data_IF_711114790435
#
_entry.id   IF_711114790435
#
_cell.length_a   1.000
_cell.length_b   1.000
_cell.length_c   1.000
_cell.angle_alpha   90.00
_cell.angle_beta   90.00
_cell.angle_gamma   90.00
#
_symmetry.space_group_name_H-M   'P 1'
#
loop_
_entity.id
_entity.type
_entity.pdbx_description
1 polymer ?
#
# COMPACT_ATOMS: atom_id res chain seq x y z
N UNK A 1 37.69 -2.31 1.80
CA UNK A 1 37.78 -1.28 1.29
C UNK A 1 36.66 -0.97 -0.31
N UNK A 2 37.12 -2.42 -0.41
CA UNK A 2 36.23 -2.70 -1.79
C UNK A 2 34.35 -2.40 -1.92
N UNK A 3 34.28 -3.17 -0.55
CA UNK A 3 32.72 -3.18 -0.33
C UNK A 3 31.75 -1.67 0.31
N UNK A 4 32.83 -0.96 0.92
CA UNK A 4 32.53 0.53 1.33
C UNK A 4 31.80 1.28 -0.36
N UNK A 5 32.85 0.96 -1.12
CA UNK A 5 32.09 2.02 -2.33
C UNK A 5 31.00 1.45 -3.72
N UNK A 6 31.19 0.13 -2.78
CA UNK A 6 29.47 -0.33 -3.82
C UNK A 6 28.47 -0.46 -3.00
N UNK A 7 28.46 -0.16 -1.85
CA UNK A 7 27.54 0.43 -0.96
C UNK A 7 26.93 1.78 -1.74
N UNK A 8 27.92 2.83 -1.63
CA UNK A 8 27.81 3.89 -2.02
C UNK A 8 27.19 3.90 -3.26
N UNK A 9 27.26 2.94 -4.49
CA UNK A 9 27.08 3.14 -5.75
C UNK A 9 25.44 2.47 -5.60
N UNK A 10 25.00 2.22 -4.86
CA UNK A 10 23.64 1.53 -4.82
C UNK A 10 22.57 2.44 -4.50
N UNK A 11 22.83 3.03 -3.37
CA UNK A 11 22.26 4.60 -2.48
C UNK A 11 22.37 5.33 -3.80
N UNK A 12 23.62 5.71 -4.35
CA UNK A 12 23.57 7.31 -5.03
C UNK A 12 22.98 6.93 -6.74
N UNK A 13 22.11 6.37 -7.05
CA UNK A 13 21.06 6.06 -7.35
C UNK A 13 20.10 7.16 -7.12
N UNK A 14 19.41 7.01 -6.10
CA UNK A 14 18.04 8.04 -5.43
C UNK A 14 18.99 8.72 -5.27
N UNK A 15 20.37 9.59 -4.70
CA UNK A 15 20.89 10.32 -3.81
C UNK A 15 20.26 11.98 -4.53
N UNK A 16 20.19 12.35 -6.33
CA UNK A 16 20.39 13.40 -7.22
C UNK A 16 19.85 14.09 -6.72
N UNK A 17 18.49 14.32 -6.10
CA UNK A 17 17.56 15.46 -5.66
C UNK A 17 16.72 15.67 -4.43
N UNK A 18 17.86 15.52 -3.50
CA UNK A 18 17.32 15.31 -2.00
C UNK A 18 18.10 15.99 -1.14
N UNK A 19 18.44 17.38 -0.43
CA UNK A 19 19.03 17.76 0.22
C UNK A 19 19.24 16.99 1.66
N UNK A 20 17.76 16.06 1.70
CA UNK A 20 17.60 15.46 3.13
C UNK A 20 18.69 14.75 3.51
N UNK A 21 18.76 14.56 4.93
CA UNK A 21 19.86 13.59 5.61
C UNK A 21 19.32 12.32 5.49
N UNK A 22 20.30 11.14 4.90
CA UNK A 22 19.94 9.74 5.16
C UNK A 22 20.73 9.68 6.42
N UNK A 23 18.79 8.66 7.27
CA UNK A 23 19.09 8.03 8.59
C UNK A 23 19.07 6.61 8.46
N UNK A 24 20.10 5.84 8.93
CA UNK A 24 20.51 4.31 8.65
C UNK A 24 20.92 3.69 10.17
N UNK A 25 19.78 2.42 10.04
CA UNK A 25 19.75 1.03 11.16
C UNK A 25 20.15 0.17 10.34
N UNK A 26 21.65 -0.60 11.28
CA UNK A 26 21.98 -1.50 11.24
C UNK A 26 21.17 -2.48 12.04
N UNK A 27 20.39 -3.68 11.04
CA UNK A 27 19.54 -4.25 12.20
C UNK A 27 19.75 -6.29 11.99
N UNK A 28 20.57 -6.40 11.21
CA UNK A 28 20.99 -7.45 10.79
C UNK A 28 20.47 -8.46 9.87
N UNK A 29 20.74 -9.63 9.84
CA UNK A 29 19.94 -10.12 8.63
C UNK A 29 18.05 -10.76 9.11
N UNK A 30 17.03 -10.59 8.25
CA UNK A 30 15.71 -10.78 8.20
C UNK A 30 14.92 -11.59 7.56
N UNK A 31 14.62 -11.99 7.46
CA UNK A 31 13.15 -13.03 6.77
C UNK A 31 12.07 -12.69 6.69
N UNK A 32 11.50 -12.13 7.97
CA UNK A 32 10.26 -11.84 8.23
C UNK A 32 10.34 -10.10 8.51
N UNK A 33 9.09 -9.41 8.23
CA UNK A 33 8.55 -8.28 8.36
C UNK A 33 7.46 -8.08 9.10
N UNK A 34 7.45 -7.15 10.01
CA UNK A 34 6.36 -6.74 10.87
C UNK A 34 6.05 -5.36 11.15
N UNK A 35 5.03 -4.82 10.84
CA UNK A 35 4.63 -3.57 10.74
C UNK A 35 3.65 -3.15 12.04
N UNK A 36 3.82 -2.55 12.66
CA UNK A 36 2.60 -1.80 13.49
C UNK A 36 2.35 -0.20 13.52
N UNK A 37 1.39 0.55 13.42
CA UNK A 37 1.20 1.81 12.95
C UNK A 37 0.65 1.95 11.99
N UNK A 38 1.39 3.35 11.60
CA UNK A 38 1.05 3.74 9.98
C UNK A 38 2.03 4.22 9.15
N UNK A 39 2.93 3.85 9.62
CA UNK A 39 4.18 3.65 8.78
C UNK A 39 4.19 3.07 7.43
N UNK A 40 4.86 3.44 6.15
CA UNK A 40 4.86 3.33 5.11
C UNK A 40 6.19 2.69 5.00
N UNK A 41 6.41 1.42 3.94
CA UNK A 41 7.46 0.61 3.94
C UNK A 41 7.72 0.20 2.56
N UNK A 42 8.96 0.27 1.84
CA UNK A 42 10.02 -0.06 1.00
C UNK A 42 10.42 -1.18 0.97
N UNK A 43 10.02 -2.37 1.06
CA UNK A 43 11.11 -3.39 0.77
C UNK A 43 11.91 -3.94 -0.78
N UNK A 44 12.98 -3.91 -0.40
CA UNK A 44 13.87 -4.35 -1.87
C UNK A 44 14.58 -5.38 -1.33
N UNK A 45 14.67 -6.67 -2.28
CA UNK A 45 15.93 -7.69 -2.52
C UNK A 45 17.21 -7.04 -2.57
N UNK A 46 18.35 -6.66 -1.92
CA UNK A 46 19.92 -6.61 -1.89
C UNK A 46 20.95 -7.45 -0.89
N UNK A 47 21.24 -8.18 -2.03
CA UNK A 47 22.26 -9.24 -0.82
C UNK A 47 23.72 -8.13 0.00
N UNK A 48 23.66 -6.93 -0.90
CA UNK A 48 24.57 -6.37 -0.56
C UNK A 48 24.41 -5.41 0.55
N UNK A 49 22.87 -5.04 0.90
CA UNK A 49 22.96 -4.43 1.81
C UNK A 49 21.99 -4.88 3.00
N UNK A 50 22.03 -6.48 3.24
CA UNK A 50 21.37 -7.52 4.20
C UNK A 50 21.26 -6.55 5.47
N UNK A 51 19.86 -6.43 6.32
CA UNK A 51 19.91 -6.00 7.73
C UNK A 51 19.93 -4.22 7.95
N UNK A 52 19.71 -3.57 6.53
CA UNK A 52 19.59 -2.46 6.58
C UNK A 52 18.25 -1.96 6.71
N UNK A 53 17.99 -0.66 7.18
CA UNK A 53 16.67 0.22 7.79
C UNK A 53 17.12 1.50 6.99
N UNK A 54 16.51 2.83 5.99
CA UNK A 54 16.93 3.62 5.69
C UNK A 54 15.39 4.60 5.64
N UNK A 55 15.72 5.54 5.92
CA UNK A 55 14.67 7.02 5.81
C UNK A 55 15.58 8.15 5.32
N UNK A 56 15.16 9.15 4.42
CA UNK A 56 15.89 10.00 4.62
C UNK A 56 15.06 11.13 4.78
N UNK A 57 15.20 12.35 5.62
CA UNK A 57 14.82 13.24 5.99
C UNK A 57 15.57 14.27 7.19
N UNK A 58 15.58 15.38 6.91
CA UNK A 58 15.82 16.80 7.79
C UNK A 58 15.86 16.45 9.02
N UNK A 59 14.71 15.68 9.25
CA UNK A 59 14.47 15.48 10.58
C UNK A 59 14.80 13.97 11.42
N UNK A 60 15.33 13.94 12.53
CA UNK A 60 15.40 12.67 13.22
C UNK A 60 14.22 12.03 13.93
N UNK A 61 13.74 10.92 13.25
CA UNK A 61 12.41 10.45 13.55
C UNK A 61 12.73 9.40 14.57
N UNK A 62 14.09 9.15 15.26
CA UNK A 62 14.30 7.62 15.63
C UNK A 62 13.62 7.63 17.49
N UNK A 63 12.99 8.46 17.77
CA UNK A 63 11.98 8.88 18.52
C UNK A 63 10.39 8.47 18.30
N UNK A 64 10.56 8.81 17.48
CA UNK A 64 9.08 8.07 16.47
C UNK A 64 8.74 6.47 16.22
N UNK A 65 10.20 5.74 15.98
CA UNK A 65 10.31 4.39 15.46
C UNK A 65 11.00 3.95 16.06
N UNK A 66 10.15 2.38 16.65
CA UNK A 66 11.01 1.38 17.29
C UNK A 66 11.47 0.51 16.16
N UNK A 67 12.36 0.27 16.09
CA UNK A 67 12.67 -0.84 14.99
C UNK A 67 13.63 -1.83 16.03
N UNK A 68 13.67 -2.52 15.82
CA UNK A 68 14.38 -4.53 16.16
C UNK A 68 14.13 -5.57 15.26
N UNK A 69 15.02 -6.19 15.64
CA UNK A 69 14.99 -7.72 14.77
C UNK A 69 14.91 -8.31 16.17
N UNK A 70 14.74 -9.91 16.08
CA UNK A 70 14.85 -10.29 16.42
C UNK A 70 14.88 -11.95 16.11
N UNK A 71 15.76 -12.53 15.73
CA UNK A 71 15.74 -14.08 15.21
C UNK A 71 15.57 -14.02 13.86
N UNK A 72 15.67 -13.03 13.05
CA UNK A 72 15.38 -12.87 11.90
C UNK A 72 13.52 -12.35 11.55
N UNK A 73 13.43 -11.48 12.23
CA UNK A 73 11.74 -10.95 12.88
C UNK A 73 11.90 -9.82 12.62
N UNK A 74 12.37 -8.84 11.75
CA UNK A 74 12.14 -7.07 11.73
C UNK A 74 10.71 -6.65 11.95
N UNK A 75 10.79 -5.95 13.75
CA UNK A 75 9.89 -5.10 13.86
C UNK A 75 9.59 -4.40 13.99
N UNK A 76 8.99 -3.46 12.86
CA UNK A 76 9.17 -1.88 12.89
C UNK A 76 7.73 -1.43 13.53
N UNK A 77 7.75 -0.64 14.31
CA UNK A 77 6.55 0.04 15.19
C UNK A 77 6.54 1.44 15.25
N UNK A 78 5.22 2.65 14.57
CA UNK A 78 5.34 3.57 15.13
C UNK A 78 5.01 4.36 16.30
N UNK A 79 5.77 4.83 17.40
CA UNK A 79 5.26 5.22 18.47
C UNK A 79 4.21 6.54 18.47
N UNK A 80 2.84 6.09 19.25
CA UNK A 80 1.64 7.05 18.56
C UNK A 80 1.68 8.42 19.33
N UNK A 81 2.76 8.66 20.02
CA UNK A 81 2.52 10.20 20.93
C UNK A 81 3.82 11.11 20.50
N UNK A 82 4.24 11.23 19.33
CA UNK A 82 5.41 12.03 18.60
C UNK A 82 5.13 13.24 18.37
N UNK A 83 5.44 14.47 17.99
CA UNK A 83 4.96 15.66 18.00
C UNK A 83 6.20 15.90 16.67
N UNK A 84 6.23 14.74 16.07
CA UNK A 84 7.06 14.86 14.87
C UNK A 84 6.94 15.15 13.46
N UNK A 85 5.21 15.17 13.38
CA UNK A 85 4.60 15.07 11.94
C UNK A 85 4.76 13.72 11.56
N UNK A 86 4.71 13.90 10.28
CA UNK A 86 4.57 12.26 9.10
C UNK A 86 5.93 11.52 9.47
N UNK A 87 5.98 10.15 9.59
CA UNK A 87 7.25 9.51 9.13
C UNK A 87 7.58 8.94 7.68
N UNK A 88 8.57 9.47 7.63
CA UNK A 88 9.13 9.46 6.64
C UNK A 88 8.92 8.10 5.80
N UNK A 89 8.85 7.51 4.48
CA UNK A 89 8.60 6.44 3.74
C UNK A 89 9.90 5.23 4.21
N UNK A 90 9.94 4.68 4.89
CA UNK A 90 11.15 3.08 5.90
C UNK A 90 11.62 2.45 3.96
N UNK A 91 13.00 2.38 3.93
CA UNK A 91 13.39 1.48 3.09
C UNK A 91 13.95 0.18 3.64
N UNK A 92 13.81 -0.75 3.34
CA UNK A 92 14.56 -2.06 4.28
C UNK A 92 15.29 -2.70 3.36
N UNK A 93 16.19 -3.66 3.34
CA UNK A 93 16.98 -4.17 3.07
C UNK A 93 17.45 -5.77 3.49
N UNK A 94 17.15 -6.96 2.96
CA UNK A 94 17.28 -8.02 3.14
C UNK A 94 17.27 -9.08 1.83
N UNK A 95 17.99 -10.25 1.70
CA UNK A 95 18.20 -11.08 0.58
C UNK A 95 16.89 -11.95 -0.03
N UNK A 96 16.02 -11.96 0.77
CA UNK A 96 14.49 -12.72 0.82
C UNK A 96 13.75 -12.31 2.13
N UNK A 97 12.35 -12.56 1.59
CA UNK A 97 11.71 -12.29 2.60
C UNK A 97 10.32 -13.32 2.24
N UNK A 98 10.29 -14.30 3.80
CA UNK A 98 9.07 -15.56 3.71
C UNK A 98 7.89 -14.94 4.42
N UNK A 99 7.75 -13.78 4.98
CA UNK A 99 6.41 -13.36 5.71
C UNK A 99 6.55 -11.76 5.47
N UNK A 100 5.70 -11.40 5.44
CA UNK A 100 4.62 -9.78 5.31
C UNK A 100 3.86 -9.87 6.19
N UNK A 101 3.81 -8.93 7.48
CA UNK A 101 2.27 -8.81 8.32
C UNK A 101 2.53 -7.50 8.85
N UNK A 102 1.32 -6.65 8.49
CA UNK A 102 0.63 -5.61 8.97
C UNK A 102 -0.39 -5.38 9.60
N UNK A 103 0.27 -5.06 10.56
CA UNK A 103 -1.12 -4.29 11.87
C UNK A 103 -1.33 -3.22 11.93
N UNK A 104 -1.82 -2.45 11.11
CA UNK A 104 -1.84 -0.86 10.91
C UNK A 104 -2.41 -0.72 9.97
N UNK A 105 -2.05 0.45 9.49
CA UNK A 105 -2.86 1.41 8.89
C UNK A 105 -1.91 2.05 7.24
N UNK A 106 -0.50 1.42 7.55
CA UNK A 106 0.17 1.81 6.44
C UNK A 106 0.76 1.17 5.42
N UNK A 107 1.48 1.34 4.35
CA UNK A 107 1.57 0.56 3.63
C UNK A 107 3.02 -0.29 3.58
N UNK A 108 2.88 -1.73 2.88
CA UNK A 108 3.98 -1.95 2.92
C UNK A 108 4.47 -2.34 0.69
N UNK A 109 5.35 -2.18 0.58
CA UNK A 109 5.26 -2.22 -0.73
C UNK A 109 6.47 -3.37 -1.30
N UNK A 110 6.84 -4.12 -1.66
CA UNK A 110 8.05 -5.28 -1.54
C UNK A 110 7.78 -5.89 -3.21
N UNK A 111 8.81 -5.82 -3.31
CA UNK A 111 9.47 -6.54 -4.71
C UNK A 111 10.21 -7.42 -4.80
N UNK A 112 9.58 -8.96 -4.83
CA UNK A 112 10.18 -10.30 -4.27
C UNK A 112 10.70 -11.33 -5.42
N UNK A 113 11.76 -10.73 -5.89
CA UNK A 113 12.29 -11.22 -7.03
C UNK A 113 12.81 -12.86 -6.75
N UNK A 114 13.37 -13.40 -5.50
CA UNK A 114 13.81 -14.47 -5.16
C UNK A 114 12.56 -15.22 -4.82
N UNK A 115 13.23 -16.76 -5.80
CA UNK A 115 12.07 -17.66 -4.88
C UNK A 115 12.09 -18.18 -3.92
N UNK A 116 11.21 -18.45 -2.50
CA UNK A 116 11.03 -18.56 -1.93
C UNK A 116 10.06 -20.02 -1.61
N UNK A 117 10.24 -21.15 -0.77
CA UNK A 117 9.64 -22.17 -0.70
C UNK A 117 7.66 -22.05 -0.49
N UNK A 118 7.85 -20.72 0.83
CA UNK A 118 6.85 -20.51 1.43
C UNK A 118 6.70 -18.92 1.37
N UNK A 119 5.51 -18.43 1.01
CA UNK A 119 5.26 -17.11 1.36
C UNK A 119 4.40 -16.83 1.92
N UNK A 120 3.97 -15.79 3.24
CA UNK A 120 2.83 -15.36 4.17
C UNK A 120 2.91 -13.92 4.02
N UNK A 121 1.02 -13.09 3.32
CA UNK A 121 1.02 -12.06 3.68
C UNK A 121 0.09 -11.61 4.30
N UNK A 122 0.19 -11.44 5.59
CA UNK A 122 -1.16 -10.90 6.73
C UNK A 122 -1.11 -9.63 7.25
N UNK A 123 -2.67 -9.34 6.59
CA UNK A 123 -3.22 -7.81 6.87
C UNK A 123 -3.96 -7.36 8.31
N UNK A 124 -3.89 -7.17 9.17
CA UNK A 124 -4.25 -6.61 10.57
C UNK A 124 -4.86 -5.19 10.48
N UNK A 125 -5.74 -4.60 9.87
CA UNK A 125 -6.14 -3.28 9.79
C UNK A 125 -6.90 -3.07 8.51
N UNK A 126 -6.82 -1.20 8.44
CA UNK A 126 -7.22 -0.49 7.41
C UNK A 126 -5.66 -0.58 6.13
N UNK A 127 -4.57 -0.78 6.87
CA UNK A 127 -3.39 -0.53 5.75
C UNK A 127 -3.52 -1.58 4.25
N UNK A 128 -2.19 -1.89 3.63
CA UNK A 128 -1.76 -2.08 2.48
C UNK A 128 -0.88 -2.55 2.34
N UNK A 129 -0.93 -4.25 1.90
CA UNK A 129 0.82 -4.69 1.18
C UNK A 129 0.15 -5.35 -0.42
N UNK A 130 1.66 -4.65 -0.89
CA UNK A 130 1.76 -4.89 -1.87
C UNK A 130 3.09 -5.90 -2.78
N UNK A 131 2.64 -6.82 -2.67
CA UNK A 131 3.74 -7.77 -3.45
C UNK A 131 4.22 -8.20 -4.76
N UNK A 132 5.03 -8.20 -5.78
CA UNK A 132 5.49 -8.21 -6.86
C UNK A 132 6.20 -9.35 -7.43
N UNK A 133 6.31 -9.90 -7.94
CA UNK A 133 7.35 -10.75 -8.30
C UNK A 133 7.29 -12.43 -7.55
N UNK A 134 6.26 -12.61 -7.18
CA UNK A 134 6.22 -13.46 -6.62
C UNK A 134 6.68 -14.69 -7.34
N UNK A 135 7.45 -15.30 -6.64
CA UNK A 135 7.70 -16.89 -7.46
C UNK A 135 7.97 -18.05 -5.88
N UNK A 136 6.51 -18.73 -5.49
CA UNK A 136 6.67 -19.96 -4.26
C UNK A 136 6.20 -20.72 -4.60
N UNK A 137 5.92 -22.00 -3.72
CA UNK A 137 5.48 -23.04 -3.94
C UNK A 137 3.88 -22.95 -3.75
N UNK A 138 4.19 -22.50 -2.06
CA UNK A 138 3.08 -22.33 -0.80
C UNK A 138 2.80 -20.75 -0.82
N UNK A 139 1.66 -20.00 -1.02
CA UNK A 139 1.27 -18.79 -1.00
C UNK A 139 0.14 -18.64 0.60
N UNK A 140 0.46 -17.95 1.33
CA UNK A 140 -0.86 -17.78 1.97
C UNK A 140 -1.34 -16.71 2.04
N UNK A 141 -2.21 -15.77 2.07
CA UNK A 141 -2.64 -14.76 2.43
C UNK A 141 -3.78 -14.15 2.93
N UNK A 142 -4.01 -13.52 4.07
CA UNK A 142 -5.11 -13.35 5.16
C UNK A 142 -5.29 -12.04 5.36
N UNK A 143 -6.85 -11.58 5.47
CA UNK A 143 -6.99 -10.08 5.86
C UNK A 143 -7.88 -10.64 7.04
N UNK A 144 -7.59 -10.06 8.12
CA UNK A 144 -8.51 -10.81 9.15
C UNK A 144 -9.22 -9.32 10.08
N UNK A 145 -9.07 -8.33 9.97
CA UNK A 145 -9.86 -7.33 10.75
C UNK A 145 -9.48 -6.15 9.86
N UNK A 146 -10.62 -5.11 9.98
CA UNK A 146 -10.37 -3.38 8.73
C UNK A 146 -11.12 -3.87 7.95
N UNK A 147 -10.50 -3.05 6.98
CA UNK A 147 -11.08 -2.88 5.46
C UNK A 147 -9.68 -2.64 4.67
N UNK A 148 -8.43 -3.09 4.75
CA UNK A 148 -7.37 -2.94 4.32
C UNK A 148 -7.59 -3.90 3.11
N UNK A 149 -6.19 -3.42 2.33
CA UNK A 149 -6.05 -4.65 1.14
C UNK A 149 -4.64 -5.39 1.25
N UNK A 150 -5.06 -6.88 0.27
CA UNK A 150 -3.58 -7.36 0.21
C UNK A 150 -3.19 -7.51 -1.37
N UNK A 151 -2.23 -6.75 -2.22
CA UNK A 151 -2.48 -6.96 -3.53
C UNK A 151 -1.35 -8.27 -4.19
N UNK A 152 -1.50 -9.13 -4.51
CA UNK A 152 -0.22 -10.18 -4.86
C UNK A 152 -0.20 -9.86 -6.44
N UNK A 153 1.21 -10.37 -6.77
CA UNK A 153 1.38 -10.56 -8.25
C UNK A 153 2.50 -11.40 -8.29
N UNK A 154 2.56 -12.14 -9.15
CA UNK A 154 3.45 -13.29 -9.86
C UNK A 154 2.87 -14.88 -10.04
N UNK A 155 3.66 -15.90 -9.24
CA UNK A 155 3.19 -17.12 -9.59
C UNK A 155 3.71 -17.91 -8.48
N UNK A 156 2.75 -18.84 -8.20
CA UNK A 156 2.82 -19.75 -7.56
C UNK A 156 2.27 -21.42 -7.76
N UNK A 157 2.65 -22.33 -6.96
CA UNK A 157 1.96 -23.44 -6.68
C UNK A 157 0.67 -23.76 -6.14
N UNK A 158 0.84 -23.73 -4.69
CA UNK A 158 -0.90 -23.61 -4.39
C UNK A 158 -0.69 -22.43 -3.48
N UNK A 159 -2.42 -21.58 -3.21
CA UNK A 159 -2.54 -20.50 -2.72
C UNK A 159 -3.95 -21.36 -2.01
N UNK A 160 -3.16 -20.24 -0.62
CA UNK A 160 -4.44 -19.99 0.12
C UNK A 160 -5.10 -18.74 0.77
N UNK A 161 -5.98 -18.39 0.26
CA UNK A 161 -6.82 -17.33 0.52
C UNK A 161 -7.83 -16.94 1.92
N UNK A 162 -7.47 -16.23 2.88
CA UNK A 162 -8.36 -16.55 4.09
C UNK A 162 -8.62 -15.02 3.99
N UNK A 163 -10.18 -14.58 4.33
CA UNK A 163 -10.81 -13.53 4.54
C UNK A 163 -11.86 -13.46 5.32
N UNK A 164 -11.96 -13.01 6.56
CA UNK A 164 -12.53 -13.07 7.79
C UNK A 164 -12.70 -11.16 7.91
N UNK A 165 -13.06 -10.74 7.19
CA UNK A 165 -13.12 -9.01 7.43
C UNK A 165 -13.75 -8.31 5.91
N UNK A 166 -14.14 -7.00 6.32
CA UNK A 166 -14.51 -6.32 4.86
C UNK A 166 -13.69 -5.75 3.57
N UNK A 167 -12.39 -6.46 4.54
CA UNK A 167 -11.74 -6.13 3.33
C UNK A 167 -11.09 -6.65 2.21
N UNK A 168 -9.82 -6.75 1.10
CA UNK A 168 -9.82 -7.19 -0.27
C UNK A 168 -8.57 -7.78 -0.25
N UNK A 169 -8.68 -9.08 -0.86
CA UNK A 169 -7.35 -9.72 -1.29
C UNK A 169 -7.27 -9.60 -2.91
N UNK A 170 -6.80 -8.83 -3.82
CA UNK A 170 -6.20 -8.69 -4.64
C UNK A 170 -5.46 -9.66 -5.47
N UNK A 171 -5.66 -10.84 -6.39
CA UNK A 171 -4.24 -12.25 -6.47
C UNK A 171 -4.97 -12.38 -7.90
N UNK A 172 -5.32 -11.55 -8.18
CA UNK A 172 -6.15 -11.67 -10.03
C UNK A 172 -4.63 -11.74 -10.97
N UNK A 173 -3.95 -10.98 -10.85
CA UNK A 173 -2.33 -11.05 -11.31
C UNK A 173 -1.56 -11.96 -10.86
N UNK A 174 -2.08 -13.36 -10.26
CA UNK A 174 -1.06 -14.08 -9.24
C UNK A 174 -1.21 -15.12 -9.63
N UNK A 175 -0.96 -16.01 -10.83
CA UNK A 175 -1.20 -17.43 -11.46
C UNK A 175 -0.88 -18.49 -10.49
N UNK A 176 -1.80 -19.31 -9.95
CA UNK A 176 -2.04 -20.32 -8.90
C UNK A 176 -2.29 -22.00 -9.88
N UNK A 177 -1.77 -22.84 -9.86
CA UNK A 177 -2.08 -24.03 -10.25
C UNK A 177 -3.04 -24.27 -9.42
N UNK A 178 -3.44 -24.05 -8.01
CA UNK A 178 -4.44 -24.92 -7.22
C UNK A 178 -4.80 -23.61 -6.31
N UNK A 179 -6.03 -23.00 -6.22
CA UNK A 179 -6.17 -22.28 -4.94
C UNK A 179 -7.30 -22.11 -3.95
N UNK A 180 -6.99 -22.05 -2.91
CA UNK A 180 -8.20 -22.26 -1.43
C UNK A 180 -8.52 -21.21 -0.96
N UNK A 181 -9.82 -20.50 -1.00
CA UNK A 181 -10.55 -19.51 -0.24
C UNK A 181 -11.76 -20.14 0.58
N UNK A 182 -11.16 -19.08 2.09
CA UNK A 182 -11.75 -19.12 3.53
C UNK A 182 -12.45 -17.89 3.75
N UNK A 183 -13.52 -18.13 3.55
CA UNK A 183 -14.33 -17.03 3.83
C UNK A 183 -15.06 -16.49 4.90
N UNK A 184 -15.12 -15.57 5.56
CA UNK A 184 -15.75 -14.97 6.92
C UNK A 184 -16.42 -13.74 7.10
N UNK A 185 -15.93 -12.65 5.34
CA UNK A 185 -16.57 -11.86 6.28
C UNK A 185 -17.33 -11.03 4.45
N UNK A 186 -17.51 -9.62 4.10
CA UNK A 186 -18.05 -9.11 3.50
C UNK A 186 -17.15 -8.44 2.60
N UNK A 187 -15.84 -8.76 2.58
CA UNK A 187 -15.28 -8.13 1.34
C UNK A 187 -15.35 -8.92 0.30
N UNK A 188 -14.04 -8.98 -0.52
CA UNK A 188 -13.86 -9.66 -2.05
C UNK A 188 -12.90 -10.32 -1.90
N UNK A 189 -12.53 -11.13 -3.08
CA UNK A 189 -11.30 -11.63 -3.20
C UNK A 189 -11.39 -12.14 -4.84
N UNK A 190 -10.14 -11.69 -5.26
CA UNK A 190 -9.67 -11.75 -6.52
C UNK A 190 -8.69 -12.84 -6.91
N UNK A 191 -8.87 -13.55 -7.40
CA UNK A 191 -7.64 -14.65 -7.99
C UNK A 191 -7.48 -15.42 -9.44
N UNK A 192 -6.75 -16.00 -9.78
CA UNK A 192 -6.18 -16.68 -10.93
C UNK A 192 -5.76 -18.21 -10.53
N UNK A 193 -6.63 -19.04 -10.35
CA UNK A 193 -6.57 -20.07 -10.34
C UNK A 193 -6.11 -20.76 -12.00
N UNK A 194 -5.20 -21.52 -12.26
CA UNK A 194 -5.06 -22.38 -13.24
C UNK A 194 -5.67 -23.51 -13.61
N UNK A 195 -5.62 -24.49 -12.62
CA UNK A 195 -6.57 -26.19 -12.45
C UNK A 195 -7.84 -25.85 -11.52
N UNK A 196 -7.97 -25.50 -10.04
CA UNK A 196 -8.78 -25.70 -9.42
C UNK A 196 -8.73 -24.55 -8.14
N UNK A 197 -10.25 -24.06 -8.11
CA UNK A 197 -10.61 -23.41 -7.00
C UNK A 197 -11.38 -23.80 -5.99
N UNK A 198 -11.23 -24.37 -4.57
CA UNK A 198 -12.37 -24.47 -3.64
C UNK A 198 -12.54 -23.05 -2.60
N UNK A 199 -13.63 -23.22 -3.07
CA UNK A 199 -14.38 -21.63 -1.74
C UNK A 199 -14.79 -22.05 -0.90
N UNK A 200 -14.69 -22.26 0.49
CA UNK A 200 -15.35 -22.59 1.83
C UNK A 200 -15.78 -20.85 2.27
N UNK A 201 -17.29 -20.66 2.58
CA UNK A 201 -17.10 -20.03 3.64
C UNK A 201 -18.48 -19.36 3.93
N UNK A 202 -18.96 -18.37 4.85
CA UNK A 202 -20.04 -18.06 5.32
C UNK A 202 -19.88 -16.93 4.84
N UNK A 203 -20.94 -15.79 4.70
CA UNK A 203 -21.56 -14.46 4.57
C UNK A 203 -21.83 -14.26 3.29
N UNK A 204 -21.68 -12.73 2.87
CA UNK A 204 -21.24 -12.03 1.39
C UNK A 204 -20.60 -12.15 0.49
N UNK A 205 -19.58 -12.35 1.48
CA UNK A 205 -18.22 -12.45 0.23
C UNK A 205 -18.02 -12.57 -0.89
N UNK A 206 -17.52 -11.92 -2.10
CA UNK A 206 -17.74 -12.35 -3.54
C UNK A 206 -16.31 -12.82 -3.45
N UNK A 207 -16.09 -13.91 -4.61
CA UNK A 207 -15.13 -14.44 -4.98
C UNK A 207 -14.54 -14.28 -6.46
N UNK A 208 -13.88 -13.32 -7.06
CA UNK A 208 -13.51 -13.36 -8.36
C UNK A 208 -12.59 -14.44 -8.93
N UNK A 209 -12.87 -15.02 -10.12
CA UNK A 209 -11.67 -15.52 -10.60
C UNK A 209 -11.49 -15.09 -11.94
N UNK A 210 -10.52 -15.40 -12.57
CA UNK A 210 -9.79 -15.02 -13.68
C UNK A 210 -9.89 -16.55 -14.27
N UNK A 211 -10.06 -16.99 -15.59
CA UNK A 211 -9.52 -18.80 -16.57
C UNK A 211 -10.98 -19.47 -15.83
N UNK A 212 -10.45 -20.56 -16.29
CA UNK A 212 -11.63 -22.12 -16.68
C UNK A 212 -11.59 -22.95 -15.38
N UNK A 213 -10.78 -22.64 -14.24
CA UNK A 213 -10.65 -24.08 -13.57
C UNK A 213 -11.84 -24.64 -13.18
N UNK A 214 -11.39 -25.75 -12.37
CA UNK A 214 -12.80 -26.77 -11.80
C UNK A 214 -12.97 -26.06 -10.39
N UNK A 215 -14.16 -25.91 -10.12
CA UNK A 215 -14.86 -24.89 -9.14
C UNK A 215 -15.23 -25.74 -8.08
N UNK A 216 -15.34 -25.99 -7.07
CA UNK A 216 -15.51 -26.90 -5.65
C UNK A 216 -15.99 -25.42 -4.49
N UNK A 217 -17.31 -25.65 -4.60
CA UNK A 217 -18.03 -24.49 -3.45
C UNK A 217 -18.84 -25.36 -2.14
N UNK A 218 -18.25 -24.67 -1.05
CA UNK A 218 -18.85 -24.99 0.13
C UNK A 218 -19.59 -23.61 0.82
N UNK A 219 -21.21 -23.43 1.03
CA UNK A 219 -21.38 -22.63 1.43
C UNK A 219 -22.09 -21.38 0.84
N UNK A 220 -22.34 -20.26 1.14
CA UNK A 220 -23.06 -19.39 0.76
C UNK A 220 -22.68 -18.09 0.28
N UNK A 221 -21.25 -17.90 0.09
CA UNK A 221 -20.14 -16.85 -0.57
C UNK A 221 -21.09 -17.16 -2.42
N UNK A 222 -20.35 -15.55 -2.88
CA UNK A 222 -20.88 -15.68 -4.51
C UNK A 222 -19.59 -15.75 -5.01
N UNK A 223 -19.67 -16.70 -6.45
CA UNK A 223 -18.44 -17.07 -6.89
C UNK A 223 -18.91 -16.58 -8.11
N UNK A 224 -17.64 -15.33 -9.42
CA UNK A 224 -17.96 -15.22 -10.68
C UNK A 224 -16.59 -15.04 -11.08
N UNK A 225 -16.78 -15.31 -12.32
CA UNK A 225 -15.83 -14.73 -13.07
C UNK A 225 -15.32 -13.49 -13.39
N UNK A 226 -14.24 -13.37 -14.00
CA UNK A 226 -13.80 -11.73 -13.99
C UNK A 226 -13.85 -11.46 -15.76
N UNK A 227 -14.88 -11.04 -16.58
CA UNK A 227 -14.95 -11.14 -18.00
C UNK A 227 -13.83 -10.09 -18.20
N UNK A 228 -13.23 -10.10 -19.17
CA UNK A 228 -12.12 -9.22 -19.86
C UNK A 228 -12.09 -8.20 -19.97
N UNK A 229 -13.51 -7.80 -19.86
CA UNK A 229 -14.00 -6.65 -20.51
C UNK A 229 -14.81 -5.49 -19.52
N UNK A 230 -14.49 -5.57 -17.97
CA UNK A 230 -14.34 -5.34 -16.68
C UNK A 230 -13.13 -5.24 -15.69
N UNK A 231 -11.94 -4.95 -16.64
CA UNK A 231 -10.70 -4.88 -15.66
C UNK A 231 -11.58 -3.25 -15.39
N UNK A 232 -11.00 -3.25 -13.96
CA UNK A 232 -11.27 -1.99 -13.03
C UNK A 232 -11.13 -0.54 -14.03
N UNK A 233 -11.60 0.36 -14.30
CA UNK A 233 -11.07 1.62 -14.59
C UNK A 233 -9.87 2.44 -13.87
N UNK A 234 -8.21 2.18 -15.43
CA UNK A 234 -7.34 2.89 -14.27
C UNK A 234 -7.62 3.93 -14.10
N UNK A 235 -7.17 4.27 -12.68
CA UNK A 235 -6.80 5.39 -11.70
C UNK A 235 -6.26 6.32 -12.85
N UNK A 236 -6.04 6.86 -13.84
CA UNK A 236 -5.14 7.49 -15.11
C UNK A 236 -6.13 8.77 -14.72
N UNK A 237 -7.50 9.25 -13.87
CA UNK A 237 -7.63 10.67 -14.38
C UNK A 237 -7.37 11.57 -13.37
N UNK A 238 -6.21 11.41 -12.62
CA UNK A 238 -5.97 12.31 -12.10
C UNK A 238 -4.46 13.59 -12.98
N UNK A 239 -4.06 12.55 -13.77
CA UNK A 239 -2.63 13.09 -14.58
C UNK A 239 -3.41 14.14 -16.01
N UNK A 240 -4.74 14.17 -16.40
CA UNK A 240 -5.19 14.82 -17.27
C UNK A 240 -5.58 15.91 -17.02
N UNK A 241 -5.96 16.87 -15.88
CA UNK A 241 -6.40 17.83 -15.20
C UNK A 241 -5.28 19.02 -15.15
N UNK A 242 -4.14 18.44 -14.75
CA UNK A 242 -2.72 19.67 -14.77
C UNK A 242 -2.38 20.00 -16.22
N UNK A 243 -2.55 19.16 -17.51
CA UNK A 243 -2.28 19.90 -18.29
C UNK A 243 -3.36 21.17 -19.08
N UNK A 244 -4.21 20.85 -19.06
CA UNK A 244 -5.51 21.78 -19.75
C UNK A 244 -5.65 22.87 -19.10
N UNK A 245 -4.90 23.18 -18.06
CA UNK A 245 -5.20 25.22 -17.44
C UNK A 245 -3.76 26.18 -17.12
N UNK A 246 -3.00 25.26 -18.00
CA UNK A 246 -1.68 26.15 -18.09
C UNK A 246 -1.45 26.70 -19.64
N UNK A 247 -2.46 26.82 -20.74
CA UNK A 247 -2.73 27.02 -22.03
C UNK A 247 -3.84 27.95 -22.45
N UNK A 248 -4.62 28.43 -20.81
CA UNK A 248 -5.50 29.48 -21.29
C UNK A 248 -5.63 30.94 -21.06
N UNK A 249 -4.14 30.89 -19.99
CA UNK A 249 -3.55 32.37 -19.24
C UNK A 249 -2.81 33.44 -20.46
N UNK A 250 -2.61 32.59 -22.00
CA UNK A 250 -1.89 33.97 -22.67
C UNK A 250 -2.32 34.37 -23.65
N UNK A 251 -3.78 34.99 -23.64
CA UNK A 251 -4.24 35.56 -24.75
C UNK A 251 -5.16 36.71 -23.94
N UNK A 252 -5.82 37.72 -23.27
CA UNK A 252 -6.18 38.99 -23.17
C UNK A 252 -5.78 40.35 -22.49
N UNK A 253 -4.81 40.73 -23.14
CA UNK A 253 -3.94 42.27 -22.95
C UNK A 253 -3.97 42.66 -23.78
N UNK A 254 -5.37 43.46 -24.50
CA UNK A 254 -5.30 44.43 -25.02
C UNK A 254 -7.06 44.87 -25.90
N UNK A 255 -7.39 45.89 -24.81
CA UNK A 255 -8.34 46.89 -25.38
C UNK A 255 -8.23 47.79 -24.22
N UNK A 256 -7.81 48.99 -24.14
CA UNK A 256 -8.21 50.64 -23.74
C UNK A 256 -9.93 50.67 -23.97
N UNK A 257 -10.15 51.72 -23.43
CA UNK A 257 -11.42 52.65 -23.48
C UNK A 257 -12.28 52.83 -22.21
N UNK A 258 -11.77 54.31 -22.60
CA UNK A 258 -12.48 55.43 -21.10
C UNK A 258 -14.20 55.07 -20.77
N UNK A 259 -14.80 55.30 -19.74
CA UNK A 259 -15.82 56.45 -19.79
C UNK A 259 -16.03 56.21 -18.32
N UNK A 260 -16.33 57.91 -17.55
CA UNK A 260 -16.16 58.43 -16.54
C UNK A 260 -18.02 58.46 -16.28
N UNK A 261 -18.26 58.34 -14.91
CA UNK A 261 -19.43 58.79 -14.37
C UNK A 261 -19.82 58.71 -12.50
N UNK A 262 -19.86 59.63 -12.51
CA UNK A 262 -20.10 59.71 -10.62
C UNK A 262 -21.85 58.99 -10.37
N UNK A 263 -21.76 58.70 -9.45
CA UNK A 263 -22.48 59.56 -7.90
C UNK A 263 -22.92 58.64 -6.44
N UNK A 264 -22.60 59.35 -5.75
CA UNK A 264 -23.47 59.28 -4.57
C UNK A 264 -24.26 58.18 -4.05
N UNK A 265 -23.69 57.24 -2.76
CA UNK A 265 -24.24 57.79 -1.20
C UNK A 265 -25.81 57.15 -0.84
N UNK A 266 -25.14 56.72 0.36
CA UNK A 266 -26.56 56.83 1.95
C UNK A 266 -26.45 54.91 1.67
N UNK A 267 -26.36 54.78 2.74
CA UNK A 267 -26.06 54.70 4.59
C UNK A 267 -27.06 54.22 4.79
N UNK A 268 -27.43 53.26 5.83
CA UNK A 268 -27.75 52.71 6.91
C UNK A 268 -27.29 51.61 7.83
N UNK A 269 -26.94 52.00 8.83
CA UNK A 269 -27.02 50.88 9.96
C UNK A 269 -28.08 49.97 10.20
N UNK A 270 -28.29 48.81 10.49
CA UNK A 270 -28.80 48.74 12.05
C UNK A 270 -28.42 46.85 12.35
N UNK A 271 -27.86 47.15 13.66
CA UNK A 271 -28.11 46.05 14.70
C UNK A 271 -28.19 44.45 14.67
N UNK A 272 -27.32 43.89 15.27
CA UNK A 272 -27.50 42.71 16.44
C UNK A 272 -28.89 42.57 17.07
N UNK A 273 -29.64 42.10 17.43
CA UNK A 273 -29.29 40.92 18.74
C UNK A 273 -28.76 39.31 19.03
N UNK A 274 -28.16 39.17 19.73
CA UNK A 274 -27.74 38.19 20.89
C UNK A 274 -28.88 37.52 21.41
N UNK A 275 -28.44 35.47 21.97
CA UNK A 275 -28.68 35.38 22.88
C UNK A 275 -29.60 33.95 22.05
N UNK A 276 -29.26 33.11 22.43
CA UNK A 276 -29.47 32.25 24.24
C UNK A 276 -29.53 30.99 23.78
N UNK A 277 -28.68 29.90 24.66
CA UNK A 277 -28.26 28.20 25.04
C UNK A 277 -29.25 27.65 25.27
N UNK A 278 -28.94 26.35 25.80
CA UNK A 278 -29.19 25.42 26.45
C UNK A 278 -29.98 24.14 25.26
N UNK A 279 -29.26 23.28 25.10
CA UNK A 279 -29.40 21.79 25.65
C UNK A 279 -28.44 20.93 25.60
#
# INVERSE_FOLDING_TARGET
MKKLCIILACVASVALLSSARQHLYEVGPFDKISQRGGLNIVYRACPDSVGMVVYDSDVDFSEAIEVSNNKGSLMLKEVVDHDMGTVPTLYIYSDYVTQIKNEGDGIIYADMPAAVPTFTASLLGNGKIVCNDINTTHLKASVTAGNGSVVLRGTCKNATYRLASAGVIQADELRANTVKCDVAGTGSIGCYPVESLDVRGIGTTKVYYVGNPTIKKVGGCKILPINEMEAAPDDQSSTRKVEEEETAEESEEENEGESEGETEATGTETTLPERVSNF
#
